data_IF_931393363926
#
_entry.id   IF_931393363926
#
_cell.length_a   1.000
_cell.length_b   1.000
_cell.length_c   1.000
_cell.angle_alpha   90.00
_cell.angle_beta   90.00
_cell.angle_gamma   90.00
#
_symmetry.space_group_name_H-M   'P 1'
#
loop_
_entity.id
_entity.type
_entity.pdbx_description
1 polymer ?
#
# COMPACT_ATOMS: atom_id res chain seq x y z
N UNK A 1 0.87 -14.80 3.25
CA UNK A 1 1.45 -13.24 3.89
C UNK A 1 3.07 -13.49 3.01
N UNK A 2 3.41 -14.52 2.15
CA UNK A 2 5.30 -14.11 1.27
C UNK A 2 4.40 -13.15 -0.15
N UNK A 3 3.66 -13.55 -0.28
CA UNK A 3 2.86 -12.79 -1.56
C UNK A 3 2.85 -11.23 -1.24
N UNK A 4 2.10 -10.99 -0.10
CA UNK A 4 2.41 -9.18 0.47
C UNK A 4 3.55 -8.56 0.64
N UNK A 5 4.30 -9.51 1.07
CA UNK A 5 5.72 -9.29 1.48
C UNK A 5 6.69 -8.95 0.08
N UNK A 6 6.70 -9.72 -1.16
CA UNK A 6 6.87 -9.34 -2.53
C UNK A 6 6.39 -8.12 -3.14
N UNK A 7 5.05 -7.78 -2.88
CA UNK A 7 4.28 -6.97 -3.21
C UNK A 7 5.06 -5.64 -3.06
N UNK A 8 4.72 -5.54 -1.57
CA UNK A 8 5.60 -4.31 -0.56
C UNK A 8 7.12 -4.19 -0.90
N UNK A 9 7.96 -5.43 -1.39
CA UNK A 9 9.07 -4.61 -1.85
C UNK A 9 8.92 -3.97 -2.96
N UNK A 10 8.58 -4.24 -4.19
CA UNK A 10 8.35 -3.24 -5.06
C UNK A 10 7.83 -1.89 -5.34
N UNK A 11 6.82 -1.97 -4.24
CA UNK A 11 6.38 -0.47 -3.55
C UNK A 11 7.55 -0.13 -2.89
N UNK A 12 8.01 -0.23 -2.06
CA UNK A 12 9.26 0.53 -1.54
C UNK A 12 10.54 1.02 -2.09
N UNK A 13 10.42 -0.08 -3.59
CA UNK A 13 11.60 0.18 -4.62
C UNK A 13 11.05 1.22 -5.62
N UNK A 14 9.59 1.54 -5.94
CA UNK A 14 9.17 2.67 -6.26
C UNK A 14 9.95 3.84 -6.23
N UNK A 15 9.97 4.90 -7.57
CA UNK A 15 10.59 6.22 -7.49
C UNK A 15 9.60 7.10 -6.74
N UNK A 16 10.47 8.07 -5.47
CA UNK A 16 8.87 8.43 -4.62
C UNK A 16 8.56 7.90 -3.44
N UNK A 17 8.81 6.83 -3.32
CA UNK A 17 8.44 6.05 -2.16
C UNK A 17 8.99 6.07 -0.85
N UNK A 18 8.72 6.84 0.13
CA UNK A 18 9.82 7.38 1.41
C UNK A 18 9.27 6.06 2.54
N UNK A 19 8.55 5.36 2.20
CA UNK A 19 8.55 4.21 3.28
C UNK A 19 6.94 3.21 3.04
N UNK A 20 7.03 2.33 4.16
CA UNK A 20 5.87 1.60 3.78
C UNK A 20 5.75 0.90 4.93
N UNK A 21 5.22 0.96 6.30
CA UNK A 21 4.63 0.17 7.26
C UNK A 21 3.26 -0.52 7.26
N UNK A 22 3.72 -1.61 8.02
CA UNK A 22 2.07 -2.54 7.95
C UNK A 22 2.10 -2.96 9.35
N UNK A 23 0.61 -2.88 9.51
CA UNK A 23 0.22 -2.99 10.93
C UNK A 23 -1.02 -4.37 10.37
N UNK A 24 -1.18 -4.63 11.86
CA UNK A 24 -2.15 -5.93 11.83
C UNK A 24 -3.42 -4.84 12.54
N UNK A 25 -4.67 -4.72 12.34
CA UNK A 25 -5.85 -3.91 13.49
C UNK A 25 -5.63 -5.44 14.44
N UNK A 26 -5.54 -4.95 15.83
CA UNK A 26 -5.58 -5.39 16.96
C UNK A 26 -7.17 -6.34 17.47
N UNK A 27 -7.93 -5.53 17.17
CA UNK A 27 -9.94 -6.18 17.16
C UNK A 27 -10.10 -7.25 16.18
N UNK A 28 -9.39 -6.73 14.88
CA UNK A 28 -9.45 -8.12 13.27
C UNK A 28 -8.14 -8.34 13.08
N UNK A 29 -7.26 -9.13 13.07
CA UNK A 29 -6.66 -10.09 12.84
C UNK A 29 -6.89 -10.11 11.07
N UNK A 30 -7.70 -10.09 10.64
CA UNK A 30 -7.94 -10.86 9.05
C UNK A 30 -7.35 -9.16 8.55
N UNK A 31 -7.83 -7.89 8.79
CA UNK A 31 -7.51 -6.39 8.65
C UNK A 31 -6.16 -6.00 8.85
N UNK A 32 -5.63 -5.51 7.72
CA UNK A 32 -4.37 -5.10 7.69
C UNK A 32 -4.23 -3.80 7.22
N UNK A 33 -3.74 -2.48 7.63
CA UNK A 33 -3.60 -1.69 7.23
C UNK A 33 -2.15 -1.25 7.02
N UNK A 34 -2.02 -0.61 6.20
CA UNK A 34 -0.64 0.10 5.01
C UNK A 34 -0.64 1.23 5.50
N UNK A 35 0.66 1.85 6.31
CA UNK A 35 0.84 3.42 5.53
C UNK A 35 1.67 3.55 4.62
N UNK A 36 1.93 4.15 3.67
CA UNK A 36 2.81 4.21 2.37
C UNK A 36 3.04 6.07 2.56
N UNK A 37 4.26 6.33 2.82
CA UNK A 37 4.33 7.50 2.31
C UNK A 37 5.38 7.83 1.20
N UNK A 38 4.96 8.68 0.18
CA UNK A 38 5.33 9.71 -0.49
C UNK A 38 5.95 11.00 -0.92
N UNK A 39 7.01 11.04 -1.44
CA UNK A 39 7.58 12.45 -1.62
C UNK A 39 6.73 13.57 -2.37
N UNK A 40 5.92 12.86 -3.57
CA UNK A 40 4.49 13.68 -3.98
C UNK A 40 3.38 12.82 -4.28
N UNK A 41 1.82 13.76 -4.18
CA UNK A 41 1.32 13.06 -4.46
C UNK A 41 1.11 12.58 -6.31
N UNK A 42 2.04 13.63 -7.25
CA UNK A 42 2.20 13.20 -8.63
C UNK A 42 3.00 11.38 -8.36
N UNK A 43 3.94 11.62 -7.66
CA UNK A 43 4.57 9.84 -7.29
C UNK A 43 4.10 9.18 -7.39
N UNK A 44 3.01 9.25 -6.09
CA UNK A 44 2.01 8.17 -6.09
C UNK A 44 0.92 8.14 -6.57
N UNK A 45 0.33 8.92 -7.38
CA UNK A 45 -0.64 8.96 -8.72
C UNK A 45 -0.18 8.05 -10.34
N UNK A 46 1.38 7.91 -10.40
CA UNK A 46 2.30 7.30 -11.29
C UNK A 46 2.04 6.04 -10.94
N UNK A 47 2.78 5.58 -9.24
CA UNK A 47 2.66 4.34 -8.83
C UNK A 47 1.33 3.78 -8.69
N UNK A 48 0.11 4.17 -8.51
CA UNK A 48 -1.13 3.79 -8.81
C UNK A 48 -1.80 3.76 -9.62
N UNK A 49 -1.41 4.26 -11.08
CA UNK A 49 -1.87 3.75 -12.27
C UNK A 49 -0.75 3.02 -12.35
N UNK A 50 0.52 2.41 -12.34
CA UNK A 50 1.36 1.79 -12.52
C UNK A 50 0.75 0.12 -11.73
N UNK A 51 0.37 0.34 -10.78
CA UNK A 51 0.00 -0.97 -9.86
C UNK A 51 -1.57 -1.46 -10.22
N UNK A 52 -2.40 -0.31 -11.06
CA UNK A 52 -3.69 -1.17 -11.76
C UNK A 52 -3.52 -1.86 -12.97
N UNK A 53 -2.38 -1.77 -14.09
CA UNK A 53 -1.74 -2.03 -15.26
C UNK A 53 -0.98 -3.24 -14.34
N UNK A 54 -0.42 -3.47 -13.52
CA UNK A 54 0.11 -4.21 -13.13
C UNK A 54 -0.30 -5.35 -12.94
N UNK A 55 0.34 -6.62 -13.14
CA UNK A 55 -0.85 -7.99 -12.97
C UNK A 55 -0.77 -8.10 -11.22
N UNK A 56 0.01 -7.33 -10.37
CA UNK A 56 0.20 -7.84 -9.36
C UNK A 56 -0.43 -6.82 -8.39
N UNK A 57 -1.35 -6.38 -8.91
CA UNK A 57 -2.29 -5.37 -8.06
C UNK A 57 -2.81 -5.79 -7.00
N UNK A 58 -2.56 -5.57 -5.48
CA UNK A 58 -3.25 -6.03 -4.02
C UNK A 58 -4.27 -6.32 -4.04
N UNK A 59 -5.19 -4.86 -4.79
CA UNK A 59 -6.51 -5.12 -4.92
C UNK A 59 -7.35 -6.19 -5.79
N UNK A 60 -6.31 -6.85 -6.64
CA UNK A 60 -6.76 -8.29 -7.35
C UNK A 60 -5.79 -9.50 -6.74
N UNK A 61 -5.64 -9.69 -5.44
CA UNK A 61 -5.00 -10.15 -5.04
C UNK A 61 -6.28 -11.60 -3.98
N UNK A 62 -5.89 -12.64 -4.55
CA UNK A 62 -7.49 -13.82 -3.90
C UNK A 62 -6.89 -13.62 -2.05
N UNK A 63 -6.27 -12.78 -1.72
CA UNK A 63 -6.14 -12.47 -0.40
C UNK A 63 -6.86 -11.16 0.41
N UNK A 64 -7.91 -11.05 -0.78
CA UNK A 64 -8.86 -10.10 -0.30
C UNK A 64 -9.91 -10.30 -0.44
N UNK A 65 -10.86 -10.32 1.06
CA UNK A 65 -12.37 -10.22 0.96
C UNK A 65 -13.03 -9.39 0.56
N UNK A 66 -12.58 -8.20 -0.25
CA UNK A 66 -13.08 -7.14 -0.60
C UNK A 66 -11.89 -6.11 -1.23
N UNK A 67 -12.37 -5.00 -1.80
CA UNK A 67 -11.89 -3.41 -2.02
C UNK A 67 -11.36 -3.18 -1.04
N UNK A 68 -10.16 -2.79 -0.83
CA UNK A 68 -9.50 -1.69 0.47
C UNK A 68 -9.80 -0.43 0.19
N UNK A 69 -10.31 -0.08 1.66
CA UNK A 69 -10.47 1.24 1.96
C UNK A 69 -8.58 1.98 2.01
N UNK A 70 -8.94 3.23 0.95
CA UNK A 70 -7.92 4.24 0.60
C UNK A 70 -8.38 5.28 1.48
N UNK A 71 -7.25 6.04 1.80
CA UNK A 71 -7.60 7.46 2.33
C UNK A 71 -6.30 8.30 2.50
N UNK A 72 -5.93 9.66 1.82
CA UNK A 72 -4.99 10.39 1.70
C UNK A 72 -4.90 10.72 3.36
N UNK A 73 -3.77 10.93 3.96
CA UNK A 73 -3.25 11.39 5.92
C UNK A 73 -2.28 12.28 5.33
N UNK A 74 -2.09 13.38 5.58
CA UNK A 74 -1.26 14.52 6.55
C UNK A 74 -0.67 13.92 7.90
N UNK A 75 0.71 13.74 7.90
CA UNK A 75 1.53 14.19 9.21
C UNK A 75 1.25 15.00 10.00
N UNK A 76 0.62 15.15 11.58
CA UNK A 76 0.95 15.96 12.01
C UNK A 76 1.87 16.03 13.14
N UNK A 77 3.04 17.53 13.14
CA UNK A 77 4.10 17.27 13.88
C UNK A 77 3.88 17.64 15.03
N UNK A 78 4.15 16.35 16.27
CA UNK A 78 3.68 17.04 17.33
C UNK A 78 5.20 17.26 18.45
#
# INVERSE_FOLDING_TARGET
MEDLKEILVATRAWDGSEGVEVYLDEQDPDLIVLILRWAGREQHAAYAQWRRESRTSVGRSPLLTGEPKRRFIEPVAV
#
